data_IF_506900818030
#
_entry.id   IF_506900818030
#
_cell.length_a   1.000
_cell.length_b   1.000
_cell.length_c   1.000
_cell.angle_alpha   90.00
_cell.angle_beta   90.00
_cell.angle_gamma   90.00
#
_symmetry.space_group_name_H-M   'P 1'
#
loop_
_entity.id
_entity.type
_entity.pdbx_description
1 polymer ?
#
# COMPACT_ATOMS: atom_id res chain seq x y z
N UNK A 1 -56.07 -7.92 60.61
CA UNK A 1 -54.87 -7.32 61.53
C UNK A 1 -53.97 -7.09 60.10
N UNK A 2 -53.55 -7.68 59.19
CA UNK A 2 -52.65 -7.53 57.98
C UNK A 2 -52.99 -6.47 57.70
N UNK A 3 -54.46 -5.75 57.34
CA UNK A 3 -54.98 -4.62 56.89
C UNK A 3 -54.09 -3.22 57.86
N UNK A 4 -54.81 -3.38 58.98
CA UNK A 4 -54.21 -2.43 59.91
C UNK A 4 -52.70 -1.92 59.76
N UNK A 5 -51.58 -2.89 59.34
CA UNK A 5 -50.38 -3.08 59.51
C UNK A 5 -49.85 -2.16 58.47
N UNK A 6 -50.82 -2.66 57.07
CA UNK A 6 -50.67 -1.83 55.80
C UNK A 6 -50.64 -1.05 55.34
N UNK A 7 -51.74 -0.24 56.58
CA UNK A 7 -52.41 1.22 56.57
C UNK A 7 -51.00 2.16 56.97
N UNK A 8 -50.93 1.43 58.37
CA UNK A 8 -49.51 2.33 58.79
C UNK A 8 -48.02 2.21 57.91
N UNK A 9 -48.02 1.10 57.34
CA UNK A 9 -46.70 1.10 56.71
C UNK A 9 -47.03 2.59 55.87
N UNK A 10 -48.20 2.26 54.89
CA UNK A 10 -48.73 3.16 53.74
C UNK A 10 -48.42 4.97 54.39
N UNK A 11 -49.16 4.88 55.30
CA UNK A 11 -49.08 6.52 56.61
C UNK A 11 -47.72 7.20 56.74
N UNK A 12 -46.98 5.71 57.13
CA UNK A 12 -45.42 6.34 57.51
C UNK A 12 -44.66 6.53 56.00
N UNK A 13 -44.40 5.89 54.96
CA UNK A 13 -44.59 6.36 53.69
C UNK A 13 -44.83 7.76 53.00
N UNK A 14 -45.99 8.26 53.45
CA UNK A 14 -46.71 9.18 52.44
C UNK A 14 -46.04 11.00 53.64
N UNK A 15 -46.12 10.44 54.63
CA UNK A 15 -45.54 11.29 55.83
C UNK A 15 -44.28 11.44 55.36
N UNK A 16 -43.36 10.17 55.20
CA UNK A 16 -42.11 10.50 54.89
C UNK A 16 -41.94 11.25 53.54
N UNK A 17 -42.99 11.55 52.95
CA UNK A 17 -42.95 12.04 51.59
C UNK A 17 -43.64 13.48 51.93
N UNK A 18 -43.90 13.98 53.22
CA UNK A 18 -44.30 15.23 53.80
C UNK A 18 -46.20 15.08 53.25
N UNK A 19 -46.53 14.11 52.93
CA UNK A 19 -48.45 13.92 52.47
C UNK A 19 -48.87 13.67 54.02
N UNK A 20 -49.46 14.71 54.59
CA UNK A 20 -49.76 14.84 56.00
C UNK A 20 -51.08 14.90 56.51
N UNK A 21 -52.06 14.58 55.56
CA UNK A 21 -53.52 14.43 55.18
C UNK A 21 -54.41 12.77 55.60
N UNK A 22 -55.28 13.43 56.52
CA UNK A 22 -56.35 12.47 56.88
C UNK A 22 -56.83 11.24 56.33
N UNK A 23 -56.10 10.36 56.41
CA UNK A 23 -56.31 8.96 55.22
C UNK A 23 -57.44 8.17 55.55
N UNK A 24 -58.50 7.71 54.88
CA UNK A 24 -59.25 6.82 55.48
C UNK A 24 -59.06 5.30 54.86
N UNK A 25 -59.15 4.14 55.68
CA UNK A 25 -59.01 2.68 55.35
C UNK A 25 -59.30 2.32 54.23
N UNK A 26 -60.29 2.84 53.42
CA UNK A 26 -61.09 2.49 51.85
C UNK A 26 -60.43 2.49 50.87
N UNK A 27 -59.51 3.98 50.75
CA UNK A 27 -58.90 4.39 50.20
C UNK A 27 -57.57 4.25 50.41
N UNK A 28 -56.91 3.42 51.15
CA UNK A 28 -55.61 2.89 50.60
C UNK A 28 -54.89 1.83 50.08
N UNK A 29 -56.03 1.02 49.17
CA UNK A 29 -55.36 0.32 48.33
C UNK A 29 -54.68 1.24 46.83
N UNK A 30 -55.93 2.01 46.89
CA UNK A 30 -55.82 2.99 45.60
C UNK A 30 -54.76 3.91 45.90
N UNK A 31 -54.30 4.35 47.14
CA UNK A 31 -53.11 5.51 46.92
C UNK A 31 -51.68 4.39 46.81
N UNK A 32 -51.91 3.54 47.47
CA UNK A 32 -50.44 2.07 47.23
C UNK A 32 -50.36 2.17 45.63
N UNK A 33 -51.46 1.65 44.83
CA UNK A 33 -51.23 1.52 43.60
C UNK A 33 -50.67 2.52 42.88
N UNK A 34 -51.72 3.52 43.26
CA UNK A 34 -50.68 5.13 42.44
C UNK A 34 -49.56 5.55 42.80
N UNK A 35 -49.13 5.53 44.75
CA UNK A 35 -47.76 5.66 44.67
C UNK A 35 -47.11 4.82 44.07
N UNK A 36 -47.00 3.43 43.80
CA UNK A 36 -45.84 2.18 43.08
C UNK A 36 -46.06 3.10 41.54
N UNK A 37 -47.17 3.72 41.18
CA UNK A 37 -47.28 4.28 39.70
C UNK A 37 -46.29 5.27 39.37
N UNK A 38 -46.27 6.28 40.64
CA UNK A 38 -45.65 7.06 40.49
C UNK A 38 -43.80 7.01 40.77
N UNK A 39 -43.99 6.13 42.14
CA UNK A 39 -42.35 5.85 41.76
C UNK A 39 -41.97 5.27 40.50
N UNK A 40 -42.46 3.98 40.21
CA UNK A 40 -42.29 3.11 38.79
C UNK A 40 -41.85 4.27 37.95
N UNK A 41 -43.22 5.09 37.64
CA UNK A 41 -42.67 6.60 36.23
C UNK A 41 -41.22 7.26 36.72
N UNK A 42 -41.45 7.13 37.81
CA UNK A 42 -40.02 8.22 37.97
C UNK A 42 -38.62 7.49 38.08
N UNK A 43 -38.45 5.98 38.37
CA UNK A 43 -37.22 5.08 38.11
C UNK A 43 -37.68 5.33 36.90
N UNK A 44 -38.13 5.05 36.01
CA UNK A 44 -38.31 4.85 34.51
C UNK A 44 -38.29 6.50 33.55
N UNK A 45 -38.62 7.22 34.33
CA UNK A 45 -38.27 8.68 33.95
C UNK A 45 -36.67 9.00 34.22
N UNK A 46 -35.70 8.71 35.54
CA UNK A 46 -34.72 8.48 35.29
C UNK A 46 -33.87 7.25 35.01
N UNK A 47 -34.49 6.45 34.34
CA UNK A 47 -33.45 5.14 33.58
C UNK A 47 -33.69 5.96 32.16
N UNK A 48 -34.85 6.83 31.27
CA UNK A 48 -34.53 6.88 30.25
C UNK A 48 -33.70 8.37 30.15
N UNK A 49 -33.54 9.45 31.20
CA UNK A 49 -33.05 10.43 31.09
C UNK A 49 -31.64 9.98 31.34
N UNK A 50 -30.91 9.05 32.10
CA UNK A 50 -29.51 8.73 31.96
C UNK A 50 -29.20 7.87 30.28
N UNK A 51 -29.72 7.40 30.05
CA UNK A 51 -29.81 6.45 28.68
C UNK A 51 -29.91 7.60 27.77
N UNK A 52 -30.58 9.20 27.69
CA UNK A 52 -30.51 9.65 26.34
C UNK A 52 -29.55 10.60 26.89
N UNK A 53 -28.92 10.90 27.86
CA UNK A 53 -27.42 11.37 28.01
C UNK A 53 -26.73 10.61 27.47
N UNK A 54 -26.49 9.26 27.54
CA UNK A 54 -25.84 8.60 26.94
C UNK A 54 -25.55 8.53 25.74
N UNK A 55 -26.47 8.29 24.99
CA UNK A 55 -26.86 8.34 23.39
C UNK A 55 -26.28 9.64 22.94
N UNK A 56 -26.81 10.90 23.51
CA UNK A 56 -26.50 12.34 22.86
C UNK A 56 -24.66 12.39 23.28
N UNK A 57 -24.17 11.59 24.03
CA UNK A 57 -22.59 11.95 24.27
C UNK A 57 -22.05 11.05 23.43
N UNK A 58 -22.52 9.85 22.92
CA UNK A 58 -22.10 9.16 21.91
C UNK A 58 -22.98 9.39 20.39
N UNK A 59 -23.51 10.21 20.26
CA UNK A 59 -23.76 11.02 19.36
C UNK A 59 -22.52 12.52 18.75
N UNK A 60 -21.85 12.80 20.27
CA UNK A 60 -21.05 13.80 20.07
C UNK A 60 -20.12 13.26 19.75
N UNK A 61 -19.73 12.42 20.05
CA UNK A 61 -18.49 11.18 19.59
C UNK A 61 -18.42 11.56 18.74
N UNK A 62 -19.37 10.79 18.12
CA UNK A 62 -19.92 10.17 16.42
C UNK A 62 -19.62 11.25 15.65
N UNK A 63 -19.79 12.76 15.99
CA UNK A 63 -19.78 13.67 15.26
C UNK A 63 -18.37 14.52 14.97
N UNK A 64 -17.59 14.13 15.90
CA UNK A 64 -16.43 14.63 16.22
C UNK A 64 -15.27 13.46 15.15
N UNK A 65 -15.75 11.83 15.30
CA UNK A 65 -14.76 11.20 14.32
C UNK A 65 -15.31 11.23 13.34
N UNK A 66 -16.18 11.62 12.40
CA UNK A 66 -16.87 12.16 10.82
C UNK A 66 -16.20 13.41 10.53
N UNK A 67 -15.73 14.27 11.43
CA UNK A 67 -14.92 15.38 11.17
C UNK A 67 -14.15 14.70 9.71
N UNK A 68 -13.05 14.56 10.52
CA UNK A 68 -11.48 13.82 9.42
C UNK A 68 -12.09 13.47 8.44
N UNK A 69 -13.09 12.35 8.64
CA UNK A 69 -13.82 11.44 7.23
C UNK A 69 -14.22 12.71 6.41
N UNK A 70 -14.70 13.60 6.68
CA UNK A 70 -15.80 14.82 6.18
C UNK A 70 -14.83 15.74 5.57
N UNK A 71 -13.61 15.68 6.14
CA UNK A 71 -11.92 16.96 5.63
C UNK A 71 -11.84 15.84 4.23
N UNK A 72 -11.37 14.51 4.56
CA UNK A 72 -10.87 13.51 3.65
C UNK A 72 -11.21 13.60 2.29
N UNK A 73 -12.75 12.86 2.53
CA UNK A 73 -13.68 13.06 1.37
C UNK A 73 -14.01 14.43 0.34
N UNK A 74 -13.64 15.82 1.17
CA UNK A 74 -13.77 16.70 0.54
C UNK A 74 -11.79 17.13 -0.40
N UNK A 75 -11.25 16.53 0.71
CA UNK A 75 -9.67 16.67 -0.08
C UNK A 75 -9.91 15.43 -1.43
N UNK A 76 -10.27 14.61 -1.20
CA UNK A 76 -10.32 13.35 -2.29
C UNK A 76 -10.77 13.70 -3.59
N UNK A 77 -12.38 14.22 -2.83
CA UNK A 77 -13.45 15.01 -4.05
C UNK A 77 -12.71 15.99 -4.97
N UNK A 78 -11.49 17.02 -4.58
CA UNK A 78 -11.32 17.95 -5.25
C UNK A 78 -10.18 17.75 -6.24
N UNK A 79 -9.54 16.72 -5.39
CA UNK A 79 -7.85 15.88 -6.22
C UNK A 79 -8.86 15.15 -7.34
N UNK A 80 -9.80 14.57 -7.02
CA UNK A 80 -10.24 12.96 -8.13
C UNK A 80 -10.91 14.35 -9.55
N UNK A 81 -11.66 15.22 -8.96
CA UNK A 81 -12.09 16.43 -10.56
C UNK A 81 -11.04 16.97 -10.61
N UNK A 82 -9.67 17.63 -10.15
CA UNK A 82 -8.23 18.28 -10.48
C UNK A 82 -7.83 17.15 -11.87
N UNK A 83 -7.87 15.90 -11.11
CA UNK A 83 -7.27 14.47 -12.02
C UNK A 83 -8.18 14.79 -13.45
N UNK A 84 -9.39 14.81 -13.13
CA UNK A 84 -10.16 14.50 -14.20
C UNK A 84 -10.20 15.11 -15.41
N UNK A 85 -10.04 16.92 -14.32
CA UNK A 85 -9.86 18.07 -15.51
C UNK A 85 -8.81 17.84 -16.53
N UNK A 86 -7.16 17.53 -15.57
CA UNK A 86 -6.28 17.36 -16.29
C UNK A 86 -6.23 16.03 -17.37
N UNK A 87 -6.67 15.02 -17.45
CA UNK A 87 -7.07 13.65 -17.81
C UNK A 87 -7.79 14.46 -19.16
N UNK A 88 -8.67 15.16 -18.75
CA UNK A 88 -9.50 15.36 -20.48
C UNK A 88 -8.28 16.52 -20.98
N UNK A 89 -7.34 17.45 -20.24
CA UNK A 89 -6.61 18.61 -20.66
C UNK A 89 -5.58 17.82 -21.76
N UNK A 90 -4.87 16.27 -21.33
CA UNK A 90 -4.15 15.86 -21.61
C UNK A 90 -4.54 15.00 -22.92
N UNK A 91 -5.70 14.32 -22.91
CA UNK A 91 -6.36 13.75 -23.94
C UNK A 91 -6.43 14.70 -25.04
N UNK A 92 -7.49 16.33 -24.99
CA UNK A 92 -7.24 17.11 -25.61
C UNK A 92 -6.07 17.73 -26.77
N UNK A 93 -5.09 18.01 -25.23
CA UNK A 93 -3.41 18.05 -26.02
C UNK A 93 -3.06 17.46 -27.21
N UNK A 94 -3.29 15.31 -26.60
CA UNK A 94 -2.79 14.37 -27.59
C UNK A 94 -3.36 14.34 -28.97
N UNK A 95 -4.80 14.98 -29.00
CA UNK A 95 -5.46 14.67 -29.91
C UNK A 95 -5.28 15.81 -31.09
N UNK A 96 -5.16 16.92 -30.54
CA UNK A 96 -4.59 18.26 -30.85
C UNK A 96 -3.33 18.08 -32.44
N UNK A 97 -2.37 16.98 -31.15
CA UNK A 97 -0.92 16.95 -32.01
C UNK A 97 -1.38 15.97 -32.97
N UNK A 98 -1.71 15.00 -33.07
CA UNK A 98 -2.45 13.90 -33.57
C UNK A 98 -2.81 14.30 -34.92
N UNK A 99 -3.74 15.34 -34.72
CA UNK A 99 -4.45 15.67 -35.83
C UNK A 99 -3.05 16.58 -36.70
N UNK A 100 -2.48 17.07 -35.74
CA UNK A 100 -1.68 17.95 -36.52
C UNK A 100 -0.29 17.13 -37.23
N UNK A 101 0.24 16.22 -36.57
CA UNK A 101 1.06 15.23 -37.19
C UNK A 101 0.27 14.44 -38.24
N UNK A 102 -0.74 14.07 -38.43
CA UNK A 102 -1.40 13.82 -39.57
C UNK A 102 -1.36 14.89 -40.91
N UNK A 103 -1.76 16.03 -40.27
CA UNK A 103 -1.45 17.05 -41.76
C UNK A 103 -0.49 17.37 -42.28
N UNK A 104 0.51 17.15 -41.46
CA UNK A 104 1.87 17.30 -41.67
C UNK A 104 2.64 16.22 -42.63
N UNK A 105 2.01 14.99 -42.16
CA UNK A 105 2.29 13.89 -42.68
C UNK A 105 2.03 13.63 -44.14
N UNK A 106 0.61 13.93 -44.39
CA UNK A 106 -0.19 13.73 -45.65
C UNK A 106 0.53 15.28 -46.76
N UNK A 107 0.68 16.49 -46.22
CA UNK A 107 1.33 17.68 -46.33
C UNK A 107 2.92 17.42 -47.34
N UNK A 108 3.83 16.51 -46.44
CA UNK A 108 5.08 15.93 -46.88
C UNK A 108 5.06 14.39 -47.49
N UNK A 109 3.75 13.94 -47.59
CA UNK A 109 3.31 12.48 -48.35
C UNK A 109 2.81 13.28 -50.08
N UNK A 110 2.14 14.14 -49.67
CA UNK A 110 2.18 14.83 -51.02
C UNK A 110 3.25 15.43 -52.41
N UNK A 111 3.96 16.16 -51.08
CA UNK A 111 5.34 16.85 -51.96
C UNK A 111 6.32 15.75 -52.10
N UNK A 112 6.60 14.79 -51.45
CA UNK A 112 7.24 13.59 -51.59
C UNK A 112 6.85 12.82 -53.22
N UNK A 113 5.86 12.97 -53.31
CA UNK A 113 4.73 12.13 -54.45
C UNK A 113 4.86 13.52 -55.84
N UNK A 114 5.33 14.61 -55.46
CA UNK A 114 5.30 15.30 -56.52
C UNK A 114 7.02 15.35 -56.81
N UNK A 115 7.73 15.92 -56.25
CA UNK A 115 8.86 15.31 -56.07
C UNK A 115 9.62 14.25 -56.84
N UNK A 116 8.85 13.04 -56.56
CA UNK A 116 8.89 11.62 -57.16
C UNK A 116 8.04 11.64 -58.85
N UNK A 117 7.42 12.33 -59.17
CA UNK A 117 6.80 12.39 -60.39
C UNK A 117 7.69 13.52 -61.07
N UNK A 118 8.24 14.34 -60.73
CA UNK A 118 9.14 15.73 -61.45
C UNK A 118 10.34 14.86 -61.51
N UNK A 119 10.71 13.89 -61.05
CA UNK A 119 12.11 13.23 -60.73
C UNK A 119 11.85 11.96 -61.97
N UNK A 120 10.40 11.78 -62.06
CA UNK A 120 10.15 10.47 -63.10
C UNK A 120 10.10 11.14 -64.49
N UNK A 121 9.54 12.33 -64.55
CA UNK A 121 9.17 13.00 -66.17
C UNK A 121 10.89 13.52 -66.37
N UNK A 122 11.84 14.06 -65.46
CA UNK A 122 12.96 14.45 -66.28
C UNK A 122 14.10 13.15 -66.28
N UNK A 123 14.25 11.92 -65.90
CA UNK A 123 14.70 10.82 -66.18
C UNK A 123 13.99 10.09 -67.52
N UNK A 124 13.03 10.37 -67.37
CA UNK A 124 11.98 10.27 -69.05
C UNK A 124 12.87 10.99 -70.10
N UNK A 125 13.12 12.53 -69.86
CA UNK A 125 13.75 13.58 -70.67
C UNK A 125 15.31 12.98 -71.20
N UNK A 126 16.00 12.68 -69.77
CA UNK A 126 17.33 12.73 -69.83
C UNK A 126 17.33 11.23 -71.21
N UNK A 127 16.85 10.31 -70.47
CA UNK A 127 16.58 9.27 -71.54
C UNK A 127 16.31 9.46 -72.92
N UNK A 128 15.50 9.97 -73.54
CA UNK A 128 15.01 10.29 -74.64
C UNK A 128 16.12 11.44 -75.40
N UNK A 129 16.65 12.13 -74.72
CA UNK A 129 18.11 13.10 -74.78
C UNK A 129 19.29 11.78 -75.62
N UNK A 130 19.39 11.01 -74.25
CA UNK A 130 20.19 10.09 -74.62
C UNK A 130 20.26 9.34 -75.75
N UNK A 131 19.16 8.80 -75.99
CA UNK A 131 18.74 8.18 -76.99
C UNK A 131 19.05 8.90 -78.68
N UNK A 132 18.85 10.44 -78.49
CA UNK A 132 18.84 10.97 -79.52
C UNK A 132 20.43 11.17 -80.21
N UNK A 133 21.49 11.86 -78.40
CA UNK A 133 23.18 11.63 -79.39
C UNK A 133 23.24 10.28 -79.42
N UNK A 134 23.00 9.30 -78.69
CA UNK A 134 23.42 8.46 -79.56
C UNK A 134 23.40 7.99 -81.09
N UNK A 135 22.02 8.41 -81.49
CA UNK A 135 21.91 8.72 -82.76
C UNK A 135 22.69 9.60 -83.73
N UNK A 136 22.99 10.43 -83.54
CA UNK A 136 23.70 11.39 -83.68
C UNK A 136 25.18 11.18 -83.99
N UNK A 137 25.50 10.31 -82.72
CA UNK A 137 26.99 9.95 -82.75
C UNK A 137 27.01 9.02 -84.24
N UNK A 138 26.17 7.80 -83.67
CA UNK A 138 25.65 6.88 -85.05
C UNK A 138 25.94 7.52 -86.42
N UNK A 139 25.30 8.86 -86.68
CA UNK A 139 25.37 9.46 -87.67
C UNK A 139 26.81 10.15 -87.84
N UNK A 140 27.25 10.35 -87.18
CA UNK A 140 28.65 11.18 -87.02
C UNK A 140 29.64 10.33 -87.25
N UNK A 141 29.73 8.97 -86.99
CA UNK A 141 30.26 8.13 -87.22
C UNK A 141 30.19 7.55 -88.70
N UNK A 142 28.95 7.53 -89.07
CA UNK A 142 28.61 6.77 -90.75
C UNK A 142 29.55 8.28 -91.92
N UNK A 143 29.64 9.29 -91.11
CA UNK A 143 30.01 10.18 -92.19
C UNK A 143 31.50 10.10 -92.20
N UNK A 144 31.76 10.29 -90.61
CA UNK A 144 33.23 10.36 -90.28
C UNK A 144 33.85 8.92 -91.46
N UNK A 145 33.47 7.65 -91.27
CA UNK A 145 33.80 6.47 -92.46
C UNK A 145 33.92 6.44 -93.85
N UNK A 146 32.85 7.64 -93.98
CA UNK A 146 32.16 7.76 -95.57
C UNK A 146 33.82 8.90 -96.22
N UNK A 147 33.85 10.36 -95.21
CA UNK A 147 34.96 11.36 -95.54
C UNK A 147 36.42 10.27 -94.80
N UNK A 148 36.55 9.24 -94.19
CA UNK A 148 38.06 8.95 -93.93
C UNK A 148 38.40 7.86 -94.52
N UNK A 149 37.37 7.39 -95.49
CA UNK A 149 37.71 5.77 -96.30
C UNK A 149 38.42 6.90 -97.46
N UNK A 150 39.80 7.02 -97.82
CA UNK A 150 39.86 7.53 -99.24
C UNK A 150 39.56 6.69 -100.36
N UNK A 151 38.75 7.31 -101.26
CA UNK A 151 38.04 7.37 -102.75
C UNK A 151 39.43 6.19 -103.31
N UNK A 152 39.53 4.87 -102.74
CA UNK A 152 40.43 4.25 -103.78
C UNK A 152 39.43 3.24 -104.11
N UNK A 153 39.25 3.02 -105.72
CA UNK A 153 38.76 2.45 -106.57
C UNK A 153 37.38 2.97 -107.02
N UNK A 154 37.64 4.04 -107.73
CA UNK A 154 36.98 4.66 -108.80
C UNK A 154 37.63 3.63 -109.84
N UNK A 155 37.51 2.74 -111.26
CA UNK A 155 38.11 2.93 -112.57
C UNK A 155 38.56 1.24 -112.39
N UNK A 156 38.09 0.22 -113.07
CA UNK A 156 37.55 -0.85 -113.87
C UNK A 156 38.11 -2.30 -113.27
N UNK A 157 36.89 -2.75 -113.27
CA UNK A 157 36.49 -3.99 -113.99
C UNK A 157 35.19 -4.21 -114.25
N UNK A 158 33.92 -4.03 -114.63
CA UNK A 158 33.98 -4.27 -116.16
C UNK A 158 33.75 -6.34 -115.96
N UNK A 159 32.32 -6.47 -116.59
CA UNK A 159 31.86 -8.11 -116.47
C UNK A 159 30.94 -8.34 -115.37
N UNK A 160 29.36 -8.56 -115.71
CA UNK A 160 28.38 -9.32 -115.24
C UNK A 160 27.71 -9.14 -113.64
N UNK A 161 26.28 -9.51 -113.75
CA UNK A 161 24.98 -8.81 -114.36
C UNK A 161 24.20 -8.36 -113.01
N UNK A 162 22.97 -7.67 -113.15
CA UNK A 162 22.28 -7.15 -112.95
C UNK A 162 21.32 -7.53 -112.18
N UNK A 163 20.45 -6.77 -110.73
CA UNK A 163 19.39 -6.43 -110.02
C UNK A 163 18.43 -7.18 -110.51
N UNK A 164 17.10 -7.22 -109.53
CA UNK A 164 15.63 -7.49 -109.21
C UNK A 164 14.87 -7.64 -110.33
N UNK A 165 14.51 -8.67 -109.83
CA UNK A 165 13.07 -9.55 -110.34
C UNK A 165 11.88 -8.68 -109.58
N UNK A 166 11.29 -7.63 -109.87
CA UNK A 166 9.85 -7.34 -109.22
C UNK A 166 8.91 -8.15 -110.79
N UNK A 167 7.84 -9.15 -110.76
CA UNK A 167 7.15 -10.02 -111.64
C UNK A 167 5.65 -9.32 -111.93
N UNK A 168 5.43 -8.71 -112.26
CA UNK A 168 4.27 -8.73 -112.92
C UNK A 168 3.48 -9.07 -114.04
N UNK A 169 2.47 -9.95 -114.20
CA UNK A 169 2.47 -11.19 -114.95
C UNK A 169 0.87 -10.89 -114.94
N UNK A 170 0.51 -9.71 -115.92
CA UNK A 170 -0.66 -9.69 -116.14
C UNK A 170 -2.11 -10.71 -116.85
N UNK A 171 -2.89 -10.71 -116.94
CA UNK A 171 -4.65 -11.18 -117.31
C UNK A 171 -4.08 -11.63 -118.55
N UNK A 172 -4.98 -12.85 -118.88
CA UNK A 172 -5.67 -13.09 -119.94
C UNK A 172 -6.82 -13.56 -119.43
N UNK A 173 -8.22 -13.50 -119.72
CA UNK A 173 -9.15 -14.65 -119.80
C UNK A 173 -9.40 -15.04 -121.13
N UNK A 174 -9.72 -16.36 -121.29
CA UNK A 174 -10.88 -17.15 -122.43
C UNK A 174 -11.76 -18.03 -122.00
N UNK A 175 -13.16 -18.03 -121.96
CA UNK A 175 -14.14 -18.77 -122.29
C UNK A 175 -13.50 -19.94 -123.22
N UNK A 176 -14.03 -21.00 -122.87
CA UNK A 176 -14.34 -22.08 -123.86
C UNK A 176 -15.23 -23.01 -123.44
N UNK A 177 -16.90 -22.39 -124.00
CA UNK A 177 -17.88 -23.36 -124.22
C UNK A 177 -17.26 -24.13 -125.34
N UNK A 178 -17.13 -25.98 -125.21
CA UNK A 178 -17.41 -26.83 -126.21
C UNK A 178 -18.55 -28.04 -125.49
N UNK A 179 -19.61 -27.93 -126.10
CA UNK A 179 -20.42 -29.03 -126.59
C UNK A 179 -19.24 -30.40 -126.96
N UNK A 180 -19.55 -31.34 -126.69
CA UNK A 180 -19.18 -32.58 -126.56
C UNK A 180 -20.41 -33.65 -126.84
N UNK A 181 -21.49 -34.06 -127.47
CA UNK A 181 -22.20 -34.86 -127.81
C UNK A 181 -21.61 -36.62 -128.46
N UNK A 182 -21.38 -37.43 -128.16
CA UNK A 182 -21.75 -38.53 -128.32
C UNK A 182 -21.45 -39.83 -128.16
N UNK A 183 -21.91 -40.80 -128.06
CA UNK A 183 -22.02 -42.26 -128.23
C UNK A 183 -21.36 -43.22 -127.35
N UNK A 184 -21.99 -44.07 -126.85
CA UNK A 184 -21.67 -45.37 -126.45
C UNK A 184 -21.29 -46.28 -127.11
N UNK A 185 -20.89 -47.92 -125.81
CA UNK A 185 -20.80 -48.92 -125.71
C UNK A 185 -19.12 -49.30 -126.40
N UNK A 186 -18.62 -49.68 -124.92
CA UNK A 186 -18.17 -51.20 -124.71
C UNK A 186 -18.15 -51.87 -123.37
N UNK A 187 -19.09 -52.71 -123.37
CA UNK A 187 -18.76 -53.62 -122.42
C UNK A 187 -17.26 -54.17 -121.90
N UNK A 188 -17.23 -54.70 -120.58
CA UNK A 188 -16.01 -55.23 -120.16
C UNK A 188 -15.69 -54.73 -118.94
N UNK A 189 -15.31 -54.54 -117.45
CA UNK A 189 -15.77 -55.49 -116.93
C UNK A 189 -16.62 -55.12 -115.88
N UNK A 190 -17.92 -56.23 -114.94
CA UNK A 190 -18.71 -55.66 -114.21
C UNK A 190 -17.61 -55.92 -112.25
N UNK A 191 -17.06 -56.61 -112.46
CA UNK A 191 -16.00 -57.18 -111.19
C UNK A 191 -14.76 -55.74 -110.86
N UNK A 192 -14.32 -55.21 -112.01
CA UNK A 192 -13.44 -53.70 -111.76
C UNK A 192 -14.30 -52.44 -110.85
N UNK A 193 -15.44 -52.54 -111.62
CA UNK A 193 -16.20 -51.31 -111.22
C UNK A 193 -16.64 -51.92 -109.70
N UNK A 194 -17.15 -53.10 -109.40
CA UNK A 194 -17.33 -53.64 -107.77
C UNK A 194 -16.54 -53.46 -106.42
N UNK A 195 -14.87 -54.12 -107.27
CA UNK A 195 -13.68 -53.49 -106.55
C UNK A 195 -13.64 -52.03 -106.08
N UNK A 196 -13.82 -51.34 -107.33
CA UNK A 196 -13.61 -49.87 -107.35
C UNK A 196 -14.70 -48.96 -105.95
N UNK A 197 -15.89 -49.82 -106.36
CA UNK A 197 -17.00 -48.80 -105.16
C UNK A 197 -16.80 -49.52 -104.23
N UNK A 198 -16.10 -50.59 -103.74
CA UNK A 198 -15.84 -51.23 -102.38
C UNK A 198 -14.78 -50.22 -102.19
N UNK A 199 -13.70 -50.43 -102.33
CA UNK A 199 -12.47 -49.29 -102.73
C UNK A 199 -12.62 -48.09 -102.22
N UNK A 200 -13.83 -47.15 -102.38
CA UNK A 200 -14.64 -45.90 -102.17
C UNK A 200 -15.24 -46.03 -101.11
N UNK A 201 -16.04 -47.00 -100.91
CA UNK A 201 -17.17 -47.02 -99.44
C UNK A 201 -15.55 -47.26 -98.26
N UNK A 202 -14.65 -48.41 -98.66
CA UNK A 202 -13.71 -48.09 -97.58
C UNK A 202 -12.38 -47.11 -97.59
N UNK A 203 -12.41 -46.61 -98.53
CA UNK A 203 -12.10 -44.75 -98.37
C UNK A 203 -12.95 -43.87 -97.14
N UNK A 204 -14.65 -44.27 -97.80
CA UNK A 204 -15.38 -43.43 -97.14
C UNK A 204 -15.20 -43.78 -95.53
N UNK A 205 -15.43 -44.74 -95.15
CA UNK A 205 -15.37 -45.33 -93.96
C UNK A 205 -14.37 -44.90 -93.42
N UNK A 206 -13.44 -45.31 -93.52
CA UNK A 206 -12.20 -44.55 -92.84
C UNK A 206 -11.93 -42.82 -92.57
N UNK A 207 -12.70 -42.23 -94.10
CA UNK A 207 -12.82 -40.67 -94.05
C UNK A 207 -13.89 -40.53 -92.97
N UNK A 208 -14.89 -41.35 -92.52
CA UNK A 208 -15.89 -40.93 -91.53
C UNK A 208 -15.46 -41.53 -89.56
N UNK A 209 -14.38 -42.31 -89.91
CA UNK A 209 -13.76 -42.69 -88.77
C UNK A 209 -13.02 -41.60 -88.67
N UNK A 210 -12.11 -41.38 -88.95
CA UNK A 210 -10.90 -39.71 -89.25
C UNK A 210 -11.71 -38.89 -89.00
N UNK A 211 -12.73 -38.30 -89.55
CA UNK A 211 -13.82 -37.33 -88.98
C UNK A 211 -13.87 -37.60 -87.98
N UNK A 212 -14.73 -38.36 -87.47
CA UNK A 212 -15.33 -39.04 -86.08
C UNK A 212 -13.53 -38.53 -85.01
N UNK A 213 -12.98 -39.21 -84.93
CA UNK A 213 -11.55 -38.80 -84.25
C UNK A 213 -11.40 -37.36 -84.00
N UNK A 214 -11.29 -36.79 -85.19
CA UNK A 214 -11.34 -35.54 -85.06
C UNK A 214 -12.12 -34.48 -84.51
N UNK A 215 -13.37 -34.93 -84.66
CA UNK A 215 -14.34 -34.05 -83.70
C UNK A 215 -14.29 -34.30 -82.67
N UNK A 216 -14.05 -35.92 -82.08
CA UNK A 216 -14.19 -36.31 -80.38
C UNK A 216 -12.49 -35.11 -79.90
N UNK A 217 -11.23 -35.41 -80.72
CA UNK A 217 -9.86 -34.54 -80.51
C UNK A 217 -10.63 -33.05 -79.93
N UNK A 218 -11.44 -32.60 -81.40
CA UNK A 218 -11.88 -31.35 -80.65
C UNK A 218 -12.08 -30.77 -79.45
N UNK A 219 -13.44 -31.30 -79.31
CA UNK A 219 -14.56 -31.74 -78.33
C UNK A 219 -13.48 -31.83 -76.59
N UNK A 220 -12.51 -32.48 -76.66
CA UNK A 220 -11.63 -32.84 -75.88
C UNK A 220 -10.42 -31.72 -75.77
N UNK A 221 -10.12 -31.48 -76.50
CA UNK A 221 -9.43 -29.99 -76.40
C UNK A 221 -10.35 -28.50 -76.34
N UNK A 222 -11.20 -28.61 -76.69
CA UNK A 222 -12.45 -27.59 -75.81
C UNK A 222 -12.68 -27.58 -74.63
N UNK A 223 -12.86 -28.97 -74.13
CA UNK A 223 -12.82 -29.43 -72.52
C UNK A 223 -11.56 -28.95 -71.87
N UNK A 224 -10.21 -29.56 -72.22
CA UNK A 224 -9.51 -28.82 -71.87
C UNK A 224 -9.14 -27.65 -71.53
N UNK A 225 -9.25 -26.44 -72.91
CA UNK A 225 -8.83 -25.36 -72.73
C UNK A 225 -10.49 -24.14 -72.05
N UNK A 226 -11.44 -24.83 -71.49
CA UNK A 226 -12.37 -24.36 -70.10
C UNK A 226 -11.81 -24.71 -69.23
N UNK A 227 -10.99 -25.98 -68.87
CA UNK A 227 -11.03 -26.22 -67.77
C UNK A 227 -9.30 -25.23 -67.35
N UNK A 228 -8.81 -25.16 -68.34
CA UNK A 228 -7.17 -24.26 -68.01
C UNK A 228 -7.69 -22.72 -67.52
N UNK A 229 -8.87 -22.40 -68.53
CA UNK A 229 -9.25 -20.81 -68.15
C UNK A 229 -9.83 -20.84 -66.70
N UNK A 230 -10.78 -22.01 -66.25
CA UNK A 230 -11.05 -22.22 -64.61
C UNK A 230 -10.02 -21.95 -63.69
N UNK A 231 -8.54 -22.95 -64.08
CA UNK A 231 -7.65 -23.14 -62.95
C UNK A 231 -7.26 -21.58 -62.91
N UNK A 232 -6.84 -21.22 -64.19
CA UNK A 232 -6.53 -19.87 -64.54
C UNK A 232 -7.06 -18.46 -63.48
N UNK A 233 -8.60 -18.31 -63.50
CA UNK A 233 -9.36 -17.93 -62.70
C UNK A 233 -9.13 -17.99 -61.39
N UNK A 234 -8.74 -19.29 -60.85
CA UNK A 234 -8.82 -19.52 -59.64
C UNK A 234 -6.93 -19.47 -59.28
N UNK A 235 -6.11 -19.25 -59.63
CA UNK A 235 -5.29 -18.56 -59.09
C UNK A 235 -4.78 -17.25 -59.18
N UNK A 236 -6.04 -16.11 -60.10
CA UNK A 236 -6.00 -15.08 -60.45
C UNK A 236 -6.52 -14.81 -58.86
N UNK A 237 -7.56 -15.32 -58.16
CA UNK A 237 -8.41 -15.04 -57.04
C UNK A 237 -7.43 -15.44 -56.04
N UNK A 238 -7.06 -16.47 -55.94
CA UNK A 238 -6.01 -16.87 -54.80
C UNK A 238 -4.61 -15.81 -54.72
N UNK A 239 -4.04 -15.12 -56.01
CA UNK A 239 -3.05 -13.96 -56.05
C UNK A 239 -3.55 -12.73 -55.31
N UNK A 240 -5.15 -12.24 -56.10
CA UNK A 240 -5.59 -11.62 -54.96
C UNK A 240 -5.20 -11.54 -53.48
N UNK A 241 -5.67 -12.71 -53.08
CA UNK A 241 -6.61 -13.10 -51.53
C UNK A 241 -4.98 -12.97 -50.86
N UNK A 242 -3.87 -13.77 -51.45
CA UNK A 242 -2.45 -13.36 -51.16
C UNK A 242 -1.89 -12.42 -50.69
N UNK A 243 -1.93 -11.22 -51.85
CA UNK A 243 -1.95 -9.82 -52.03
C UNK A 243 -3.00 -9.13 -50.58
N UNK A 244 -3.73 -9.29 -50.57
CA UNK A 244 -4.60 -8.86 -49.57
C UNK A 244 -4.07 -9.07 -48.38
N UNK A 245 -3.94 -10.74 -48.01
CA UNK A 245 -3.26 -10.84 -46.40
C UNK A 245 -1.57 -10.71 -46.50
N UNK A 246 -1.10 -10.46 -47.51
CA UNK A 246 0.12 -10.16 -47.23
C UNK A 246 0.24 -8.60 -47.21
N UNK A 247 -0.37 -7.50 -47.50
CA UNK A 247 -0.87 -6.65 -47.03
C UNK A 247 -0.95 -6.33 -45.45
N UNK A 248 -2.11 -6.97 -45.11
CA UNK A 248 -2.49 -7.10 -44.08
C UNK A 248 -1.60 -8.12 -42.98
N UNK A 249 -0.66 -8.56 -43.23
CA UNK A 249 0.59 -8.98 -42.37
C UNK A 249 1.95 -8.43 -42.62
N UNK A 250 1.96 -7.13 -43.88
CA UNK A 250 2.78 -5.91 -43.83
C UNK A 250 2.47 -5.07 -42.61
N UNK A 251 1.65 -5.67 -41.51
CA UNK A 251 1.72 -4.09 -40.21
C UNK A 251 3.01 -4.29 -39.75
N UNK A 252 4.02 -4.06 -40.47
CA UNK A 252 5.79 -3.68 -39.96
C UNK A 252 5.15 -2.28 -38.77
N UNK A 253 4.38 -1.57 -39.00
CA UNK A 253 3.88 -0.61 -37.97
C UNK A 253 3.42 -1.04 -36.33
N UNK A 254 2.95 -2.34 -36.86
CA UNK A 254 2.85 -3.29 -35.47
C UNK A 254 3.79 -3.87 -34.58
N UNK A 255 4.58 -4.21 -35.61
CA UNK A 255 5.92 -5.13 -34.91
C UNK A 255 6.68 -3.77 -34.06
N UNK A 256 6.63 -2.39 -35.19
CA UNK A 256 7.72 -1.40 -34.26
C UNK A 256 7.16 -0.38 -33.04
N UNK A 257 5.11 -0.70 -33.55
CA UNK A 257 4.80 0.34 -32.39
C UNK A 257 4.57 -0.66 -30.75
N UNK A 258 5.27 -2.01 -31.23
CA UNK A 258 4.98 -2.78 -29.85
C UNK A 258 6.31 -3.04 -29.38
N UNK A 259 7.26 -2.83 -30.29
CA UNK A 259 8.78 -2.54 -29.87
C UNK A 259 8.93 -0.96 -29.12
N UNK A 260 8.67 -0.39 -29.52
CA UNK A 260 8.56 1.25 -29.03
C UNK A 260 7.41 0.94 -27.54
N UNK A 261 6.49 0.23 -27.25
CA UNK A 261 5.52 0.26 -26.24
C UNK A 261 6.53 -1.12 -25.53
N UNK A 262 6.76 -1.58 -25.58
CA UNK A 262 8.00 -2.26 -24.92
C UNK A 262 9.08 -1.30 -23.87
N UNK A 263 9.81 -0.78 -25.04
CA UNK A 263 10.79 0.13 -24.35
C UNK A 263 9.93 0.91 -23.44
N UNK A 264 9.44 1.83 -23.78
CA UNK A 264 8.34 2.59 -22.59
C UNK A 264 7.95 2.04 -21.79
N UNK A 265 7.65 0.63 -21.52
CA UNK A 265 6.80 0.08 -20.45
C UNK A 265 8.49 -0.36 -19.55
N UNK A 266 9.20 -0.40 -20.45
CA UNK A 266 10.26 -1.15 -19.53
C UNK A 266 11.10 -0.36 -18.70
N UNK A 267 11.25 1.31 -19.44
CA UNK A 267 11.49 2.37 -18.44
C UNK A 267 10.27 3.09 -17.18
N UNK A 268 8.93 2.53 -17.88
CA UNK A 268 8.38 3.07 -16.68
C UNK A 268 8.33 2.22 -15.39
N UNK A 269 8.73 0.95 -15.50
CA UNK A 269 8.59 -0.34 -15.18
C UNK A 269 9.58 0.10 -14.31
N UNK A 270 11.18 0.27 -14.80
CA UNK A 270 12.45 0.61 -13.78
C UNK A 270 12.14 1.74 -13.00
N UNK A 271 11.71 3.34 -13.22
CA UNK A 271 10.82 3.91 -12.68
C UNK A 271 10.24 3.71 -11.26
N UNK A 272 9.61 2.89 -12.10
CA UNK A 272 8.51 2.00 -10.52
C UNK A 272 9.33 1.25 -9.81
N UNK A 273 10.39 0.12 -9.84
CA UNK A 273 10.80 -0.43 -9.17
C UNK A 273 11.81 0.68 -8.33
N UNK A 274 12.28 1.55 -9.28
CA UNK A 274 13.67 2.41 -8.16
C UNK A 274 12.90 3.38 -7.40
N UNK A 275 11.49 3.83 -7.61
CA UNK A 275 10.58 4.33 -6.36
C UNK A 275 10.80 3.16 -5.31
N UNK A 276 9.62 2.33 -5.79
CA UNK A 276 9.80 0.53 -4.53
C UNK A 276 10.97 0.47 -3.82
N UNK A 277 11.89 0.47 -4.49
CA UNK A 277 12.97 0.52 -3.90
C UNK A 277 13.29 1.68 -2.49
N UNK A 278 13.31 2.86 -3.20
CA UNK A 278 13.29 4.03 -1.90
C UNK A 278 12.23 3.92 -1.25
N UNK A 279 11.28 3.80 -0.95
CA UNK A 279 10.06 3.78 -0.66
C UNK A 279 10.41 1.95 0.53
N UNK A 280 10.39 1.14 0.32
CA UNK A 280 11.16 0.28 1.40
C UNK A 280 12.25 0.10 1.31
N UNK A 281 13.14 1.24 1.22
CA UNK A 281 14.36 1.31 2.24
C UNK A 281 13.75 2.43 3.60
N UNK A 282 13.28 3.59 2.90
CA UNK A 282 12.79 4.59 3.96
C UNK A 282 11.90 3.35 5.00
N UNK A 283 10.95 2.44 4.17
CA UNK A 283 10.12 1.95 5.34
C UNK A 283 10.81 1.08 6.54
N UNK A 284 12.24 0.80 5.55
CA UNK A 284 13.15 -0.39 6.56
C UNK A 284 14.35 0.93 7.53
N UNK A 285 14.04 1.98 7.29
CA UNK A 285 15.13 2.86 8.02
C UNK A 285 13.75 3.36 9.50
N UNK A 286 12.75 3.63 8.93
CA UNK A 286 11.53 4.16 9.92
C UNK A 286 10.88 2.84 10.64
N UNK A 287 11.17 1.52 10.72
CA UNK A 287 10.79 0.26 11.39
C UNK A 287 11.90 0.66 12.15
N UNK A 288 13.13 0.36 11.59
CA UNK A 288 14.42 0.30 12.74
C UNK A 288 14.94 1.70 13.95
N UNK A 289 13.69 2.85 13.51
CA UNK A 289 13.45 3.95 14.52
C UNK A 289 12.51 3.53 15.13
N UNK A 290 11.04 2.92 14.93
CA UNK A 290 10.38 2.00 15.95
C UNK A 290 10.53 1.43 16.73
N UNK A 291 11.27 0.36 16.22
CA UNK A 291 12.16 -0.76 17.07
C UNK A 291 13.21 -0.09 18.54
N UNK A 292 13.78 1.11 18.06
CA UNK A 292 14.88 1.85 18.57
C UNK A 292 13.87 2.84 19.82
N UNK A 293 12.97 2.83 19.15
CA UNK A 293 12.02 3.89 20.30
C UNK A 293 11.28 3.05 21.06
N UNK A 294 10.62 1.62 20.60
CA UNK A 294 9.81 0.34 21.30
C UNK A 294 10.86 0.25 22.18
N UNK A 295 12.26 -0.14 22.39
CA UNK A 295 13.24 -0.67 22.83
C UNK A 295 13.59 0.18 24.31
N UNK A 296 14.07 1.50 24.17
CA UNK A 296 14.00 3.04 24.50
C UNK A 296 12.92 2.87 25.93
N UNK A 297 11.37 3.01 25.21
CA UNK A 297 10.28 2.93 25.86
C UNK A 297 10.37 1.92 27.22
N UNK A 298 10.68 0.24 26.64
CA UNK A 298 10.73 -0.54 27.35
C UNK A 298 11.36 -0.25 29.12
N UNK A 299 12.70 -0.05 28.36
CA UNK A 299 13.92 0.43 29.67
C UNK A 299 13.08 1.35 30.41
N UNK A 300 12.43 2.61 29.91
CA UNK A 300 11.79 3.67 30.61
C UNK A 300 10.62 3.32 31.50
N UNK A 301 10.49 2.13 30.81
CA UNK A 301 9.17 1.70 31.57
C UNK A 301 9.27 0.67 32.61
N UNK A 302 10.39 0.15 32.41
CA UNK A 302 11.27 -0.73 33.92
C UNK A 302 11.74 0.15 34.84
N UNK A 303 12.45 1.36 34.15
CA UNK A 303 12.80 2.25 35.38
C UNK A 303 12.12 3.02 36.33
N UNK A 304 10.90 3.08 35.43
CA UNK A 304 9.84 3.89 36.17
C UNK A 304 9.20 2.64 37.32
N UNK A 305 9.32 1.54 36.82
CA UNK A 305 8.11 0.33 37.98
C UNK A 305 9.89 0.48 39.32
N UNK A 306 11.07 0.97 38.76
CA UNK A 306 12.46 0.29 40.21
C UNK A 306 12.05 1.50 40.71
N UNK A 307 11.78 2.91 40.36
CA UNK A 307 11.68 3.94 40.85
C UNK A 307 10.44 4.00 41.78
N UNK A 308 9.15 3.51 41.40
CA UNK A 308 8.38 3.11 42.50
C UNK A 308 8.68 1.96 43.57
N UNK A 309 9.39 0.95 43.02
CA UNK A 309 9.67 0.26 44.39
C UNK A 309 10.46 0.95 45.19
N UNK A 310 11.98 1.69 45.02
CA UNK A 310 12.64 2.70 45.77
C UNK A 310 11.71 3.33 46.69
N UNK A 311 10.70 4.13 45.78
CA UNK A 311 9.84 5.10 46.58
C UNK A 311 9.05 4.44 47.39
N UNK A 312 8.52 3.63 47.32
CA UNK A 312 8.21 2.73 48.09
C UNK A 312 8.70 2.07 49.93
N UNK A 313 10.48 1.90 49.66
CA UNK A 313 11.50 1.80 50.38
C UNK A 313 11.42 2.69 51.16
N UNK A 314 11.64 4.12 50.61
CA UNK A 314 11.83 4.85 50.92
C UNK A 314 10.63 5.46 52.40
N UNK A 315 9.36 5.42 51.97
CA UNK A 315 8.01 5.62 52.76
C UNK A 315 8.30 4.76 53.49
N UNK A 316 8.75 3.31 53.32
CA UNK A 316 8.81 2.09 54.88
C UNK A 316 9.74 2.78 55.83
N UNK A 317 10.94 3.34 54.98
CA UNK A 317 12.21 3.61 56.17
C UNK A 317 12.04 5.38 56.94
N UNK A 318 10.62 5.60 56.37
CA UNK A 318 10.51 6.81 56.97
C UNK A 318 9.18 6.40 58.35
N UNK A 319 8.42 5.62 57.56
CA UNK A 319 7.59 5.28 59.04
C UNK A 319 8.06 4.47 60.32
N UNK A 320 9.51 4.00 59.55
CA UNK A 320 10.55 3.02 60.73
C UNK A 320 10.76 3.93 61.73
N UNK A 321 11.56 5.04 61.06
CA UNK A 321 12.44 6.20 61.34
C UNK A 321 11.44 6.79 62.25
N UNK A 322 10.41 7.51 62.19
CA UNK A 322 9.17 7.86 62.91
C UNK A 322 8.73 7.63 64.01
N UNK A 323 8.61 5.84 64.06
CA UNK A 323 8.17 5.01 65.01
C UNK A 323 9.68 4.99 65.89
N UNK A 324 10.45 5.07 65.84
CA UNK A 324 12.25 5.24 66.47
C UNK A 324 11.95 6.41 67.25
N UNK A 325 11.99 7.47 66.51
CA UNK A 325 11.95 9.21 67.38
C UNK A 325 10.82 9.37 68.23
N UNK A 326 9.85 8.94 67.75
CA UNK A 326 8.44 8.53 68.94
C UNK A 326 9.11 7.33 70.05
N UNK A 327 9.74 6.51 69.87
CA UNK A 327 10.06 5.79 70.53
C UNK A 327 11.22 6.57 71.74
N UNK A 328 12.28 6.91 71.30
CA UNK A 328 13.38 8.02 71.62
C UNK A 328 12.57 9.17 72.78
N UNK A 329 11.85 9.76 72.28
CA UNK A 329 10.83 10.63 72.71
C UNK A 329 10.30 10.11 74.45
N UNK A 330 9.49 8.91 73.98
CA UNK A 330 9.08 8.20 75.19
C UNK A 330 9.99 7.69 76.26
N UNK A 331 11.55 7.44 75.52
CA UNK A 331 12.65 7.51 76.58
C UNK A 331 13.08 8.37 77.12
N UNK A 332 13.42 9.18 76.78
CA UNK A 332 13.81 10.57 77.15
C UNK A 332 12.74 11.15 78.07
N UNK A 333 11.68 11.09 78.11
CA UNK A 333 10.49 11.48 79.06
C UNK A 333 10.78 10.84 80.71
N UNK A 334 11.10 9.33 80.02
CA UNK A 334 11.53 8.04 81.02
C UNK A 334 12.62 8.49 81.98
N UNK A 335 13.23 9.00 81.07
CA UNK A 335 14.64 9.23 81.43
C UNK A 335 14.67 10.42 82.34
N UNK A 336 13.82 11.84 82.32
CA UNK A 336 13.84 12.82 82.49
C UNK A 336 12.91 12.38 84.10
N UNK A 337 12.13 11.56 84.08
CA UNK A 337 11.30 11.13 85.32
C UNK A 337 12.10 10.40 86.17
N UNK A 338 12.79 9.37 85.82
CA UNK A 338 13.78 8.79 86.41
C UNK A 338 15.13 9.65 87.15
N UNK A 339 15.58 10.84 86.46
CA UNK A 339 15.95 11.91 87.33
C UNK A 339 15.41 12.95 87.90
N UNK A 340 14.09 13.03 87.85
CA UNK A 340 13.67 13.87 88.75
C UNK A 340 13.26 12.94 90.34
N UNK A 341 13.03 11.33 90.17
CA UNK A 341 12.73 10.97 90.79
C UNK A 341 13.80 10.17 91.90
N UNK A 342 15.32 9.95 91.31
CA UNK A 342 16.52 10.20 91.75
C UNK A 342 16.90 11.81 92.75
N UNK A 343 16.53 12.63 92.12
CA UNK A 343 16.43 13.97 92.83
C UNK A 343 15.28 13.83 94.18
N UNK A 344 15.09 13.83 94.14
CA UNK A 344 13.86 13.76 95.13
C UNK A 344 14.64 12.40 96.25
N UNK A 345 14.96 11.52 95.88
CA UNK A 345 15.39 10.53 96.59
C UNK A 345 16.75 11.08 97.32
N UNK A 346 17.32 11.69 96.68
CA UNK A 346 18.87 12.57 97.16
C UNK A 346 18.57 13.56 98.08
N UNK A 347 17.37 14.29 97.91
CA UNK A 347 16.99 15.29 98.64
C UNK A 347 16.48 14.90 100.27
N UNK A 348 15.90 13.51 100.22
CA UNK A 348 15.16 12.83 101.30
C UNK A 348 16.43 11.96 101.78
N UNK A 349 17.56 11.58 101.19
CA UNK A 349 18.87 11.03 102.13
C UNK A 349 19.16 12.02 102.79
N UNK A 350 19.62 13.58 101.67
CA UNK A 350 20.49 14.77 102.78
C UNK A 350 19.47 15.07 104.20
N UNK A 351 18.32 15.02 103.71
CA UNK A 351 17.44 15.22 105.20
C UNK A 351 17.61 14.14 106.37
N UNK A 352 17.24 13.06 105.68
CA UNK A 352 17.96 11.88 106.81
C UNK A 352 19.28 11.89 107.41
N UNK A 353 19.89 12.50 106.57
CA UNK A 353 21.83 12.36 106.70
C UNK A 353 21.48 13.82 107.94
N UNK A 354 21.04 14.56 107.84
CA UNK A 354 21.08 15.99 108.87
C UNK A 354 20.42 15.41 110.23
N UNK A 355 19.56 14.69 109.85
CA UNK A 355 18.75 14.30 111.26
C UNK A 355 19.24 13.47 112.00
N UNK A 356 19.94 12.53 111.63
CA UNK A 356 21.15 11.10 111.66
C UNK A 356 21.55 12.05 112.08
N UNK A 357 22.74 12.97 112.01
CA UNK A 357 23.59 13.85 112.68
C UNK A 357 23.06 14.79 113.98
N UNK A 358 21.90 14.97 114.12
CA UNK A 358 21.32 15.45 115.23
C UNK A 358 20.95 14.70 116.16
N UNK A 359 20.73 13.16 115.91
CA UNK A 359 20.56 12.07 116.82
C UNK A 359 22.08 11.75 117.34
N UNK A 360 22.75 12.35 116.35
CA UNK A 360 24.16 11.61 117.19
C UNK A 360 24.54 12.60 118.41
N UNK A 361 24.68 13.84 117.70
CA UNK A 361 24.80 15.18 118.54
C UNK A 361 24.37 14.56 120.32
N UNK A 362 22.67 14.03 119.83
CA UNK A 362 22.27 14.59 121.26
C UNK A 362 22.54 12.94 122.33
N UNK A 363 23.10 12.31 121.38
CA UNK A 363 23.42 11.10 122.07
C UNK A 363 24.97 11.79 122.71
N UNK A 364 25.58 12.18 121.46
CA UNK A 364 27.25 12.69 122.42
C UNK A 364 26.64 13.74 123.87
N UNK A 365 26.05 14.32 123.52
CA UNK A 365 25.67 15.62 124.65
C UNK A 365 25.26 14.59 126.01
N UNK A 366 24.21 13.66 125.77
CA UNK A 366 23.74 12.53 126.72
C UNK A 366 25.19 11.63 127.39
N UNK A 367 26.09 11.50 126.59
CA UNK A 367 27.45 10.56 127.16
C UNK A 367 27.80 11.59 127.83
N UNK A 368 28.31 13.09 127.69
CA UNK A 368 29.02 14.04 128.57
C UNK A 368 28.23 14.35 129.65
N UNK A 369 26.95 14.42 129.56
CA UNK A 369 26.45 14.52 131.20
C UNK A 369 26.03 13.28 131.85
N UNK A 370 26.28 12.06 131.34
CA UNK A 370 26.61 11.23 132.27
C UNK A 370 27.85 11.09 132.91
N UNK A 371 28.88 10.90 132.18
CA UNK A 371 30.04 11.34 132.13
C UNK A 371 30.38 12.66 133.73
N UNK A 372 29.77 13.61 133.56
CA UNK A 372 29.77 14.17 134.52
C UNK A 372 28.74 14.29 135.77
N UNK A 373 27.61 13.23 135.52
CA UNK A 373 27.30 12.66 136.51
C UNK A 373 27.53 11.78 137.31
N UNK A 374 28.66 10.74 136.90
CA UNK A 374 29.67 10.22 137.20
C UNK A 374 30.40 10.81 138.47
N UNK A 375 31.03 12.17 137.55
CA UNK A 375 32.04 12.95 138.73
C UNK A 375 31.56 13.38 139.96
N UNK A 376 30.15 13.80 139.60
CA UNK A 376 29.73 14.19 140.76
C UNK A 376 29.13 13.00 141.60
N UNK A 377 29.01 12.26 141.37
CA UNK A 377 29.27 10.62 141.99
C UNK A 377 30.27 10.24 143.06
N UNK A 378 31.35 10.81 142.13
CA UNK A 378 32.37 10.19 142.91
C UNK A 378 32.78 11.59 144.06
N UNK A 379 32.41 12.90 143.57
CA UNK A 379 32.56 13.80 144.57
C UNK A 379 31.51 13.86 145.88
N UNK A 380 30.50 13.14 145.57
CA UNK A 380 29.29 12.66 147.01
C UNK A 380 29.97 11.74 147.43
N UNK A 381 30.59 10.99 146.76
CA UNK A 381 31.22 9.71 147.60
C UNK A 381 32.77 10.24 148.50
N UNK A 382 33.37 11.44 147.77
CA UNK A 382 34.76 11.70 148.18
C UNK A 382 33.99 12.86 149.72
N UNK A 383 33.09 13.17 149.74
CA UNK A 383 32.57 14.30 150.51
C UNK A 383 31.67 13.35 151.45
N UNK A 384 31.09 12.20 151.30
CA UNK A 384 30.72 11.28 152.12
C UNK A 384 31.55 10.73 153.14
N UNK A 385 32.82 10.80 152.59
CA UNK A 385 34.08 9.94 153.08
C UNK A 385 34.71 10.86 153.92
N UNK A 386 34.77 11.82 153.60
CA UNK A 386 35.17 13.23 154.44
C UNK A 386 34.51 13.18 155.32
N UNK A 387 32.73 13.40 155.66
CA UNK A 387 32.40 13.31 156.55
C UNK A 387 32.05 12.18 157.79
N UNK A 388 32.60 11.02 157.07
CA UNK A 388 33.15 9.81 157.85
C UNK A 388 34.36 10.32 158.68
N UNK A 389 35.34 10.89 157.96
CA UNK A 389 36.51 11.04 158.33
C UNK A 389 36.38 12.36 159.68
N UNK A 390 36.03 13.00 159.32
CA UNK A 390 35.24 14.15 160.39
C UNK A 390 34.43 13.54 161.97
N UNK A 391 33.43 12.57 161.44
CA UNK A 391 32.81 11.78 162.25
C UNK A 391 34.56 10.94 163.36
N UNK A 392 35.11 10.60 162.50
CA UNK A 392 36.18 9.77 163.09
C UNK A 392 37.17 10.76 163.95
N UNK A 393 37.44 11.79 163.32
CA UNK A 393 38.57 12.59 164.08
C UNK A 393 37.51 13.76 165.42
N UNK A 394 36.18 13.72 165.20
CA UNK A 394 35.49 14.18 166.61
C UNK A 394 35.35 12.49 167.28
N UNK A 395 35.39 11.44 167.24
CA UNK A 395 35.60 10.11 168.41
C UNK A 395 36.77 9.99 168.71
N UNK A 396 37.83 10.71 167.89
CA UNK A 396 39.13 10.84 168.32
C UNK A 396 39.66 11.61 169.44
N UNK A 397 39.03 13.04 169.32
CA UNK A 397 39.23 13.64 170.69
C UNK A 397 38.56 13.71 171.85
N UNK A 398 37.95 12.52 172.04
CA UNK A 398 36.58 11.99 173.30
C UNK A 398 37.63 11.43 173.95
N UNK A 399 38.88 10.57 173.07
CA UNK A 399 39.42 9.54 173.96
C UNK A 399 40.91 9.82 174.58
N UNK A 400 41.57 11.24 174.38
CA UNK A 400 42.36 11.38 174.79
C UNK A 400 42.15 12.75 176.05
N UNK A 401 40.95 12.94 176.16
CA UNK A 401 41.33 13.62 177.64
C UNK A 401 40.58 12.88 179.16
N UNK A 402 40.89 11.40 179.17
CA UNK A 402 40.84 10.49 179.96
C UNK A 402 42.24 11.08 181.21
#
# INVERSE_FOLDING_TARGET
MADNKKFVALRNKLSCLHYSQPLSKESCPLIEKMLGDLLATTELYQRTKVQLESAESQIRKEQIALIPLKKDNARIVKENNALHKEMIQVKENLSQNDNNWQRQFKQLESEYNDIKQASLAKNFEINSLKKRNLKLEERLDNVMSKAYKPNVKQVVSAFVQPEDGDDIGTKQNMELTYMLERQTNREIETAEEENLINQICEADERVQIMTKELEAYKQFKDDTESRIKDLESMIIQRDREISRLNNLYTGEETVTQTAFYEKDNKETIAKLNGQLDYINKENRRLQSIIDGLKARNKSSTGMYKENIKVVNRIEKLKETNDDLRRMNETCENTISTLKEREGELTSTLSFNYVDKNKYLDAIQTIDLQQQENEKLKKLVEALENQKKLETLHKLQRSLSAS
#
